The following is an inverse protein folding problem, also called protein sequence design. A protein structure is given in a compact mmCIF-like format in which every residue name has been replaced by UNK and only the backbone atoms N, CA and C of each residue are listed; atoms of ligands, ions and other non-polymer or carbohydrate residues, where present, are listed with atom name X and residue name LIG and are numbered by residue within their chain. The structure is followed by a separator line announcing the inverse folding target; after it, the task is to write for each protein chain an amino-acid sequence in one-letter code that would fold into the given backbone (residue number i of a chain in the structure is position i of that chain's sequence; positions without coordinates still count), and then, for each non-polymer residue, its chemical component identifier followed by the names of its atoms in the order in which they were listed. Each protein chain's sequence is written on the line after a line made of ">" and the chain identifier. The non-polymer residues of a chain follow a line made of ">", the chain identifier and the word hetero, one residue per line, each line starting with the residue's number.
data_IF_396699869289
#
_entry.id   IF_396699869289
#
_cell.length_a   1.000
_cell.length_b   1.000
_cell.length_c   1.000
_cell.angle_alpha   90.00
_cell.angle_beta   90.00
_cell.angle_gamma   90.00
#
_symmetry.space_group_name_H-M   'P 1'
#
loop_
_entity.id
_entity.type
_entity.pdbx_description
1 polymer ?
#
# COMPACT_ATOMS: atom_id res chain seq x y z
N UNK A 1 15.02 -1.59 14.12
CA UNK A 1 15.59 -2.27 13.30
C UNK A 1 16.30 -1.73 12.20
N UNK A 2 16.23 -2.86 10.93
CA UNK A 2 17.32 -2.34 9.84
C UNK A 2 16.23 -2.05 8.45
N UNK A 3 15.30 -1.66 8.85
CA UNK A 3 14.56 -1.16 7.89
C UNK A 3 13.72 0.39 8.08
N UNK A 4 14.13 1.59 7.54
CA UNK A 4 13.87 2.60 7.95
C UNK A 4 12.22 3.29 7.17
N UNK A 5 12.36 2.70 6.22
CA UNK A 5 11.53 3.21 4.98
C UNK A 5 10.90 2.01 4.28
N UNK A 6 9.37 2.24 3.87
CA UNK A 6 8.69 1.17 2.95
C UNK A 6 7.98 1.84 1.56
N UNK A 7 8.29 1.68 0.72
CA UNK A 7 7.26 1.73 -0.37
C UNK A 7 5.99 0.49 -0.19
N UNK A 8 4.98 1.78 0.20
CA UNK A 8 3.74 0.23 -0.10
C UNK A 8 2.63 0.93 -1.38
N UNK A 9 3.17 -0.20 -2.26
CA UNK A 9 2.34 -0.65 -3.88
C UNK A 9 2.06 -2.39 -3.71
N UNK A 10 1.03 -2.25 -4.26
CA UNK A 10 0.62 -3.51 -5.32
C UNK A 10 1.36 -3.81 -6.52
N UNK A 11 1.20 -4.83 -6.92
CA UNK A 11 1.55 -5.37 -8.83
C UNK A 11 1.06 -6.79 -8.75
N UNK A 12 0.67 -6.69 -9.84
CA UNK A 12 0.71 -8.02 -10.99
C UNK A 12 1.83 -8.94 -11.91
N UNK A 13 1.77 -9.83 -11.61
CA UNK A 13 3.32 -11.07 -12.24
C UNK A 13 4.32 -10.32 -11.52
N UNK A 14 5.30 -10.59 -12.70
CA UNK A 14 6.45 -10.53 -11.79
C UNK A 14 7.73 -10.31 -12.87
N UNK A 15 8.79 -9.77 -13.03
CA UNK A 15 9.47 -9.86 -14.15
C UNK A 15 9.76 -10.70 -14.50
N UNK A 16 9.76 -10.18 -15.99
CA UNK A 16 9.88 -9.20 -17.05
C UNK A 16 8.00 -8.74 -17.20
N UNK A 17 7.49 -9.58 -16.90
CA UNK A 17 5.97 -9.32 -17.06
C UNK A 17 4.90 -8.90 -15.74
N UNK A 18 5.01 -7.38 -15.46
CA UNK A 18 4.15 -7.41 -14.19
C UNK A 18 3.34 -5.54 -14.68
N UNK A 19 2.53 -5.30 -14.30
CA UNK A 19 1.86 -3.99 -14.00
C UNK A 19 1.78 -3.62 -12.69
N UNK A 20 1.47 -2.15 -12.85
CA UNK A 20 1.35 -1.63 -11.28
C UNK A 20 -0.25 -2.03 -11.27
N UNK A 21 -0.27 -1.99 -9.90
CA UNK A 21 -2.25 -2.06 -9.96
C UNK A 21 -2.32 -1.33 -8.25
N UNK A 22 -3.96 -1.20 -8.31
CA UNK A 22 -4.07 -0.47 -7.07
C UNK A 22 -3.63 -1.42 -5.74
N UNK A 23 -3.79 -0.71 -4.48
CA UNK A 23 -3.44 -1.42 -3.54
C UNK A 23 -3.79 -2.68 -3.24
N UNK A 24 -5.08 -2.97 -3.13
CA UNK A 24 -5.89 -3.77 -2.79
C UNK A 24 -6.41 -5.02 -3.98
N UNK A 25 -5.96 -4.71 -4.91
CA UNK A 25 -6.17 -5.69 -6.08
C UNK A 25 -4.98 -6.36 -6.62
N UNK A 26 -3.73 -6.43 -6.08
CA UNK A 26 -2.55 -6.92 -6.70
C UNK A 26 -2.00 -8.52 -6.01
N UNK A 27 -0.91 -8.39 -6.14
CA UNK A 27 -0.34 -10.19 -5.86
C UNK A 27 -0.04 -9.76 -4.33
N UNK A 28 0.15 -8.85 -3.61
CA UNK A 28 0.36 -8.93 -2.39
C UNK A 28 -0.78 -9.07 -1.40
N UNK A 29 -0.85 -9.85 -0.34
CA UNK A 29 -1.94 -9.29 0.71
C UNK A 29 -1.48 -8.14 1.62
N UNK A 30 -1.84 -6.90 1.16
CA UNK A 30 -1.40 -5.78 2.05
C UNK A 30 -2.00 -5.82 3.18
N UNK A 31 -3.11 -6.27 3.58
CA UNK A 31 -3.76 -6.28 5.40
C UNK A 31 -2.52 -6.97 6.14
N UNK A 32 -2.14 -8.62 5.07
CA UNK A 32 -1.35 -9.25 6.10
C UNK A 32 0.28 -8.79 6.00
N UNK A 33 0.81 -7.96 4.95
CA UNK A 33 1.60 -6.79 5.69
C UNK A 33 1.75 -5.59 6.83
N UNK A 34 0.61 -5.12 7.00
CA UNK A 34 0.90 -4.15 7.96
C UNK A 34 0.22 -5.28 9.32
N UNK A 35 -0.43 -6.50 9.21
CA UNK A 35 -0.09 -7.55 10.58
C UNK A 35 1.34 -7.71 10.81
N UNK A 36 1.90 -7.84 10.37
CA UNK A 36 3.36 -8.41 10.03
C UNK A 36 3.79 -7.11 10.55
N UNK A 37 4.25 -6.02 10.07
CA UNK A 37 4.84 -4.56 10.99
C UNK A 37 4.41 -4.38 11.89
N UNK A 38 3.37 -4.32 12.23
CA UNK A 38 2.29 -4.44 13.62
C UNK A 38 3.06 -5.26 14.43
N UNK A 39 3.07 -6.95 14.51
CA UNK A 39 3.43 -7.84 15.06
C UNK A 39 4.76 -7.30 15.76
N UNK A 40 5.83 -6.94 15.03
CA UNK A 40 7.16 -6.71 15.05
C UNK A 40 7.36 -5.10 15.48
N UNK A 41 6.24 -4.75 15.83
CA UNK A 41 6.78 -3.08 16.04
C UNK A 41 7.53 -2.41 15.46
N UNK A 42 7.03 -1.98 14.27
CA UNK A 42 7.47 -1.35 13.45
C UNK A 42 7.30 0.26 13.21
N UNK A 43 7.97 0.93 13.51
CA UNK A 43 8.23 2.65 13.69
C UNK A 43 8.55 3.37 12.78
N UNK A 44 8.69 2.66 11.66
CA UNK A 44 9.11 3.11 10.56
C UNK A 44 8.12 4.15 9.81
N UNK A 45 8.62 4.38 8.70
CA UNK A 45 7.91 5.40 7.91
C UNK A 45 7.08 4.43 6.58
N UNK A 46 6.04 4.51 6.29
CA UNK A 46 5.14 3.88 5.47
C UNK A 46 4.71 4.89 4.39
N UNK A 47 4.74 5.28 2.93
CA UNK A 47 4.30 6.26 2.15
C UNK A 47 3.61 5.19 0.99
N UNK A 48 2.65 5.79 0.52
CA UNK A 48 1.83 4.78 -1.08
C UNK A 48 3.40 5.46 -2.04
N UNK A 49 3.38 4.95 -3.05
CA UNK A 49 4.41 4.51 -4.27
C UNK A 49 3.64 4.57 -5.50
N UNK A 50 3.08 3.93 -6.39
CA UNK A 50 2.79 3.97 -7.25
C UNK A 50 1.12 3.46 -7.55
N UNK A 51 0.32 4.43 -7.77
CA UNK A 51 -1.10 3.91 -8.21
C UNK A 51 -1.69 3.82 -9.46
N UNK A 52 -2.60 3.33 -10.17
CA UNK A 52 -2.72 2.90 -11.59
C UNK A 52 -3.63 4.75 -12.21
N UNK A 53 -3.53 5.46 -13.23
CA UNK A 53 -3.70 6.41 -13.66
C UNK A 53 -5.41 6.33 -13.66
N UNK A 54 -6.09 7.32 -13.07
CA UNK A 54 -7.58 7.69 -13.11
C UNK A 54 -7.98 9.01 -14.27
N UNK A 55 -8.88 8.10 -14.63
CA UNK A 55 -9.44 8.69 -15.37
C UNK A 55 -10.55 10.41 -14.89
N UNK A 56 -9.48 11.04 -14.33
CA UNK A 56 -10.17 12.16 -13.55
C UNK A 56 -9.46 13.37 -13.57
N UNK A 57 -10.35 14.51 -13.21
CA UNK A 57 -9.47 15.67 -13.66
C UNK A 57 -8.23 15.99 -12.77
N UNK A 58 -8.36 15.22 -11.53
CA UNK A 58 -6.59 15.32 -11.02
C UNK A 58 -6.38 13.76 -10.53
N UNK A 59 -6.00 12.90 -11.72
CA UNK A 59 -5.85 11.27 -11.76
C UNK A 59 -5.01 10.94 -10.87
N UNK A 60 -3.91 11.83 -10.83
CA UNK A 60 -2.83 11.14 -10.10
C UNK A 60 -2.79 11.21 -8.46
N UNK A 61 -3.69 12.93 -8.12
CA UNK A 61 -4.32 12.82 -6.38
C UNK A 61 -5.08 12.19 -6.18
N UNK A 62 -6.13 11.73 -6.86
CA UNK A 62 -7.16 10.16 -6.77
C UNK A 62 -6.46 8.98 -6.23
N UNK A 63 -5.68 8.53 -7.19
CA UNK A 63 -4.91 7.25 -6.86
C UNK A 63 -3.89 7.45 -5.51
N UNK A 64 -3.44 8.57 -5.21
CA UNK A 64 -2.72 8.63 -3.93
C UNK A 64 -3.78 8.97 -2.68
N UNK A 65 -4.77 9.65 -3.26
CA UNK A 65 -5.60 9.43 -1.94
C UNK A 65 -6.21 8.40 -1.59
N UNK A 66 -7.03 7.42 -2.69
CA UNK A 66 -7.14 6.30 -2.52
C UNK A 66 -6.38 4.98 -1.97
N UNK A 67 -5.05 4.82 -2.17
CA UNK A 67 -3.98 4.19 -1.69
C UNK A 67 -4.04 4.63 0.27
N UNK A 68 -3.84 6.49 0.37
CA UNK A 68 -3.65 6.40 1.57
C UNK A 68 -4.68 5.83 2.31
N UNK A 69 -6.07 6.63 2.00
CA UNK A 69 -7.14 6.11 3.01
C UNK A 69 -7.29 4.03 2.71
N UNK A 70 -6.97 3.69 2.21
CA UNK A 70 -6.64 2.34 1.98
C UNK A 70 -5.70 2.06 3.38
N UNK A 71 -4.82 2.62 3.42
CA UNK A 71 -3.52 2.18 4.31
C UNK A 71 -3.95 2.67 5.76
N UNK A 72 -5.02 3.98 5.72
CA UNK A 72 -5.41 4.30 7.44
C UNK A 72 -6.71 3.46 7.22
N UNK A 73 -7.31 2.52 6.91
CA UNK A 73 -8.52 1.91 7.13
C UNK A 73 -7.87 1.04 7.66
N UNK A 74 -6.88 0.16 6.98
CA UNK A 74 -6.33 -0.95 7.46
C UNK A 74 -5.41 -0.91 8.68
N UNK A 75 -5.07 0.11 9.19
CA UNK A 75 -4.23 0.25 10.17
C UNK A 75 -5.15 1.04 11.55
N UNK A 76 -5.92 1.40 11.08
CA UNK A 76 -7.40 1.83 12.26
C UNK A 76 -7.82 0.56 12.55
N UNK A 77 -8.14 -0.29 11.64
CA UNK A 77 -8.91 -1.73 11.78
C UNK A 77 -8.62 -2.47 12.77
N UNK A 78 -6.80 -2.54 12.45
CA UNK A 78 -6.43 -3.60 12.88
C UNK A 78 -5.88 -2.51 14.46
N UNK A 79 -5.86 -1.59 14.75
CA UNK A 79 -5.81 -1.17 15.59
C UNK A 79 -7.05 -1.61 17.08
N UNK A 80 -8.25 -1.81 16.52
CA UNK A 80 -9.33 -1.80 17.40
C UNK A 80 -9.08 -2.85 17.27
N UNK A 81 -8.66 -4.62 17.29
CA UNK A 81 -8.75 -5.65 17.07
C UNK A 81 -6.97 -6.51 18.20
#
# INVERSE_FOLDING_TARGET
>A
GRIGYIHFRNVIGKVPHYREAFVDEGDLDMVRIIQILKKNNYEGVLIPDHTPEMSTASGWHAGMAFALGYMRGVIQTLERS
#
